data_IF_327779348890
#
_entry.id   IF_327779348890
#
_cell.length_a   1.000
_cell.length_b   1.000
_cell.length_c   1.000
_cell.angle_alpha   90.00
_cell.angle_beta   90.00
_cell.angle_gamma   90.00
#
_symmetry.space_group_name_H-M   'P 1'
#
loop_
_entity.id
_entity.type
_entity.pdbx_description
1 polymer ?
#
# COMPACT_ATOMS: atom_id res chain seq x y z
N UNK A 1 -26.89 -1.66 -1.16
CA UNK A 1 -27.56 -0.31 -1.10
C UNK A 1 -29.07 0.03 -1.48
N UNK A 2 -28.88 0.45 -2.66
CA UNK A 2 -30.14 1.26 -3.43
C UNK A 2 -31.24 0.13 -3.00
N UNK A 3 -30.95 -1.28 -3.20
CA UNK A 3 -32.07 -1.94 -3.27
C UNK A 3 -32.59 -2.23 -1.74
N UNK A 4 -31.98 -1.49 -0.49
CA UNK A 4 -32.16 -1.55 0.81
C UNK A 4 -32.43 -0.03 1.28
N UNK A 5 -32.51 0.83 0.17
CA UNK A 5 -33.37 2.39 0.41
C UNK A 5 -32.29 3.39 1.09
N UNK A 6 -30.60 3.04 0.96
CA UNK A 6 -29.67 3.88 1.09
C UNK A 6 -29.29 4.39 0.12
N UNK A 7 -28.60 5.58 0.39
CA UNK A 7 -28.16 6.75 -0.97
C UNK A 7 -26.48 6.21 -0.78
N UNK A 8 -25.87 5.50 -1.38
CA UNK A 8 -24.74 5.51 -1.91
C UNK A 8 -23.79 6.02 -1.61
N UNK A 9 -23.82 7.58 -2.29
CA UNK A 9 -22.95 8.83 -2.39
C UNK A 9 -23.41 9.06 -1.00
N UNK A 10 -23.69 8.84 -0.04
CA UNK A 10 -23.28 9.23 1.64
C UNK A 10 -22.26 8.29 2.25
N UNK A 11 -22.08 7.25 1.65
CA UNK A 11 -21.66 5.90 2.31
C UNK A 11 -19.82 6.28 2.03
N UNK A 12 -19.38 5.94 3.72
CA UNK A 12 -17.80 5.95 3.27
C UNK A 12 -17.60 4.57 2.67
N UNK A 13 -16.71 4.98 1.27
CA UNK A 13 -15.33 4.42 0.57
C UNK A 13 -14.62 4.07 1.13
N UNK A 14 -14.21 3.05 2.15
CA UNK A 14 -12.46 2.81 2.66
C UNK A 14 -11.98 1.93 1.56
N UNK A 15 -10.06 2.50 1.78
CA UNK A 15 -9.47 1.62 0.82
C UNK A 15 -7.90 1.91 1.93
N UNK A 16 -7.46 0.71 2.54
CA UNK A 16 -6.22 0.51 2.36
C UNK A 16 -5.20 0.59 1.00
N UNK A 17 -4.59 0.90 1.76
CA UNK A 17 -3.34 1.51 0.62
C UNK A 17 -1.92 1.13 1.29
N UNK A 18 -1.36 -0.05 0.40
CA UNK A 18 -0.14 -0.44 1.13
C UNK A 18 1.39 0.18 0.40
N UNK A 19 2.79 0.60 0.89
CA UNK A 19 3.15 0.97 -0.01
C UNK A 19 4.48 1.13 0.69
N UNK A 20 5.55 0.94 0.29
CA UNK A 20 6.91 1.17 0.34
C UNK A 20 7.98 2.49 0.12
N UNK A 21 7.96 3.35 1.43
CA UNK A 21 9.20 4.28 1.09
C UNK A 21 10.14 4.07 2.06
N UNK A 22 11.02 4.89 1.28
CA UNK A 22 12.64 4.98 2.12
C UNK A 22 13.14 5.88 1.52
N UNK A 23 14.45 6.32 1.76
CA UNK A 23 14.77 7.78 1.07
C UNK A 23 16.09 7.44 -0.26
N UNK A 24 16.38 6.27 -0.44
CA UNK A 24 16.30 5.57 -1.98
C UNK A 24 15.37 4.40 -2.42
N UNK A 25 15.25 4.11 -3.76
CA UNK A 25 14.46 2.92 -3.95
C UNK A 25 14.74 1.51 -3.84
N UNK A 26 16.15 1.32 -3.86
CA UNK A 26 16.78 0.46 -2.79
C UNK A 26 16.24 -0.01 -1.53
N UNK A 27 16.29 1.28 -0.68
CA UNK A 27 15.88 0.85 0.96
C UNK A 27 14.06 0.61 0.55
N UNK A 28 13.56 1.18 -0.65
CA UNK A 28 11.78 1.08 -0.63
C UNK A 28 11.96 -0.43 -1.08
N UNK A 29 12.67 -1.00 -1.88
CA UNK A 29 12.86 -2.23 -2.64
C UNK A 29 13.33 -3.19 -1.11
N UNK A 30 14.16 -3.26 -0.73
CA UNK A 30 14.65 -3.66 0.62
C UNK A 30 13.17 -3.97 1.49
N UNK A 31 12.89 -3.13 1.83
CA UNK A 31 11.80 -2.76 2.90
C UNK A 31 10.57 -3.76 2.01
N UNK A 32 10.44 -3.44 1.40
CA UNK A 32 9.00 -4.40 0.49
C UNK A 32 9.51 -5.90 0.70
N UNK A 33 10.53 -6.48 -0.01
CA UNK A 33 10.78 -7.48 0.02
C UNK A 33 11.14 -8.07 1.37
N UNK A 34 11.61 -7.25 2.20
CA UNK A 34 11.77 -8.14 3.68
C UNK A 34 10.37 -8.31 4.36
N UNK A 35 9.87 -7.19 4.51
CA UNK A 35 8.70 -7.11 5.85
C UNK A 35 7.45 -7.41 4.99
N UNK A 36 7.37 -7.11 3.89
CA UNK A 36 5.76 -7.36 2.97
C UNK A 36 6.29 -8.36 2.07
N UNK A 37 6.82 -9.77 1.88
CA UNK A 37 6.71 -10.49 0.68
C UNK A 37 5.58 -11.00 0.34
N UNK A 38 4.65 -11.08 1.13
CA UNK A 38 2.79 -11.71 1.13
C UNK A 38 1.99 -10.57 -0.31
N UNK A 39 2.81 -9.80 -0.38
CA UNK A 39 2.68 -8.46 -1.34
C UNK A 39 2.68 -9.08 -2.96
N UNK A 40 3.70 -9.64 -3.10
CA UNK A 40 4.35 -9.98 -3.89
C UNK A 40 3.45 -11.21 -4.67
N UNK A 41 2.86 -11.94 -3.69
CA UNK A 41 2.55 -13.94 -3.82
C UNK A 41 1.77 -13.72 -5.11
N UNK A 42 1.96 -13.96 -5.79
CA UNK A 42 0.67 -14.16 -7.49
C UNK A 42 -0.64 -15.18 -6.85
N UNK A 43 -0.71 -15.61 -5.84
CA UNK A 43 -2.29 -16.66 -5.43
C UNK A 43 -2.46 -16.71 -4.16
N UNK A 44 -3.97 -16.98 -4.02
CA UNK A 44 -4.41 -17.11 -2.93
C UNK A 44 -3.60 -17.86 -2.15
N UNK A 45 -3.79 -17.48 -0.71
CA UNK A 45 -3.25 -17.55 -0.17
C UNK A 45 -3.77 -17.98 1.54
N UNK A 46 -5.28 -18.28 1.16
CA UNK A 46 -5.98 -18.25 2.51
C UNK A 46 -6.07 -19.72 3.08
N UNK A 47 -5.78 -20.66 2.01
CA UNK A 47 -5.66 -21.87 2.41
C UNK A 47 -4.15 -22.38 3.13
N UNK A 48 -3.25 -21.64 2.83
CA UNK A 48 -1.88 -21.69 3.63
C UNK A 48 -1.77 -22.23 5.29
N UNK A 49 -2.23 -22.80 6.07
CA UNK A 49 -2.10 -22.91 7.10
C UNK A 49 -0.85 -23.13 8.08
N UNK A 50 -0.07 -23.03 7.45
CA UNK A 50 1.17 -23.40 8.50
C UNK A 50 2.49 -22.20 7.89
N UNK A 51 2.60 -21.27 8.78
CA UNK A 51 3.39 -20.05 9.21
C UNK A 51 4.98 -20.41 8.32
N UNK A 52 5.14 -21.80 8.26
CA UNK A 52 6.13 -22.07 7.87
C UNK A 52 6.26 -22.33 6.69
N UNK A 53 5.67 -22.71 6.01
CA UNK A 53 5.24 -23.25 4.43
C UNK A 53 4.66 -21.94 4.20
N UNK A 54 4.45 -20.68 4.43
CA UNK A 54 3.73 -19.39 4.15
C UNK A 54 5.70 -18.62 4.07
N UNK A 55 5.82 -18.82 4.92
CA UNK A 55 7.73 -18.31 4.98
C UNK A 55 8.29 -18.89 3.57
N UNK A 56 8.30 -19.97 3.30
CA UNK A 56 9.01 -20.73 2.54
C UNK A 56 8.43 -20.11 1.27
N UNK A 57 7.38 -20.04 1.24
CA UNK A 57 6.24 -19.69 0.01
C UNK A 57 6.73 -17.97 -0.66
N UNK A 58 6.93 -17.51 0.72
CA UNK A 58 7.64 -16.23 0.96
C UNK A 58 9.05 -15.61 0.29
N UNK A 59 9.73 -16.60 0.39
CA UNK A 59 10.44 -16.27 0.07
C UNK A 59 11.24 -16.80 -1.63
N UNK A 60 10.21 -17.22 -2.09
CA UNK A 60 9.79 -16.90 -3.67
C UNK A 60 9.97 -16.13 -4.50
N UNK A 61 9.02 -15.03 -3.85
CA UNK A 61 8.86 -13.79 -4.31
C UNK A 61 9.89 -12.98 -4.55
N UNK A 62 10.19 -12.47 -5.91
CA UNK A 62 10.77 -11.45 -6.20
C UNK A 62 10.27 -9.86 -6.52
N UNK A 63 11.54 -9.05 -6.74
CA UNK A 63 11.61 -7.68 -6.96
C UNK A 63 9.86 -7.70 -8.36
N UNK A 64 10.57 -8.14 -9.46
CA UNK A 64 9.14 -7.94 -10.01
C UNK A 64 7.67 -8.28 -10.12
N UNK A 65 7.24 -9.36 -9.11
CA UNK A 65 6.09 -9.59 -8.43
C UNK A 65 5.38 -8.63 -7.66
N UNK A 66 6.38 -7.47 -7.45
CA UNK A 66 5.55 -6.35 -6.82
C UNK A 66 4.65 -5.56 -8.05
N UNK A 67 5.23 -5.61 -8.78
CA UNK A 67 4.80 -4.68 -10.16
C UNK A 67 3.31 -4.35 -10.21
N UNK A 68 2.54 -3.31 -10.46
CA UNK A 68 1.36 -3.08 -10.43
C UNK A 68 0.18 -3.47 -8.99
N UNK A 69 1.05 -3.56 -8.27
CA UNK A 69 0.86 -4.44 -7.07
C UNK A 69 0.78 -3.26 -5.50
N UNK A 70 1.92 -2.35 -5.79
CA UNK A 70 2.25 -1.68 -4.77
C UNK A 70 2.97 -0.81 -5.31
N UNK A 71 2.95 0.17 -4.51
CA UNK A 71 3.95 1.50 -5.19
C UNK A 71 5.05 1.41 -4.17
N UNK A 72 6.30 1.49 -4.89
CA UNK A 72 8.00 1.27 -4.53
C UNK A 72 8.46 1.97 -4.60
N UNK A 73 8.89 3.31 -3.97
CA UNK A 73 9.99 4.19 -4.76
C UNK A 73 10.15 5.33 -3.19
N UNK A 74 11.26 5.90 -3.52
CA UNK A 74 11.78 6.79 -3.13
C UNK A 74 11.06 8.32 -2.86
N UNK A 75 10.63 8.95 -4.21
CA UNK A 75 10.00 9.69 -4.19
C UNK A 75 8.65 10.11 -3.68
N UNK A 76 8.63 11.09 -2.91
CA UNK A 76 6.89 10.72 -2.13
C UNK A 76 6.07 11.50 -3.12
N UNK A 77 6.28 12.10 -4.42
CA UNK A 77 5.34 12.72 -4.84
C UNK A 77 4.62 11.49 -6.05
N UNK A 78 5.52 10.48 -6.40
CA UNK A 78 4.60 9.27 -6.84
C UNK A 78 3.76 8.53 -5.76
N UNK A 79 4.10 8.38 -4.55
CA UNK A 79 2.93 7.93 -3.43
C UNK A 79 1.87 8.99 -3.51
N UNK A 80 2.34 10.31 -3.66
CA UNK A 80 1.11 11.25 -3.59
C UNK A 80 0.43 11.14 -4.88
N UNK A 81 0.65 10.80 -5.63
CA UNK A 81 0.19 10.73 -7.40
C UNK A 81 -0.93 9.38 -7.10
N UNK A 82 -0.25 8.17 -6.60
CA UNK A 82 -1.21 7.32 -6.42
C UNK A 82 -2.30 7.15 -5.50
N UNK A 83 -2.20 8.25 -4.69
CA UNK A 83 -3.20 8.37 -3.14
C UNK A 83 -4.16 9.20 -3.94
N UNK A 84 -3.64 10.08 -4.52
CA UNK A 84 -4.58 11.46 -5.28
C UNK A 84 -5.57 10.48 -6.32
N UNK A 85 -4.88 9.71 -7.07
CA UNK A 85 -5.94 8.71 -7.78
C UNK A 85 -6.50 7.90 -7.38
N UNK A 86 -6.69 7.42 -6.03
CA UNK A 86 -8.04 6.67 -5.34
C UNK A 86 -8.78 8.11 -4.71
N UNK A 87 -8.81 9.18 -4.05
CA UNK A 87 -9.65 10.43 -4.55
C UNK A 87 -10.16 10.88 -5.44
N UNK A 88 -9.64 10.60 -6.62
CA UNK A 88 -10.70 10.86 -7.63
C UNK A 88 -11.50 10.31 -7.93
N UNK A 89 -11.10 8.68 -7.34
CA UNK A 89 -12.04 7.68 -7.91
C UNK A 89 -13.26 7.56 -6.82
N UNK A 90 -13.47 8.66 -6.01
CA UNK A 90 -13.96 8.72 -5.12
C UNK A 90 -13.97 8.15 -3.45
N UNK A 91 -13.09 7.62 -3.52
CA UNK A 91 -12.36 7.22 -2.23
C UNK A 91 -12.79 7.88 -1.07
N UNK A 92 -13.57 7.95 0.15
CA UNK A 92 -13.23 8.93 1.03
C UNK A 92 -12.52 8.50 1.80
N UNK A 93 -12.25 7.61 2.62
CA UNK A 93 -10.89 6.95 3.48
C UNK A 93 -9.99 5.92 2.65
N UNK A 94 -9.10 6.68 3.10
CA UNK A 94 -7.71 6.25 2.62
C UNK A 94 -6.35 5.89 3.91
N UNK A 95 -6.26 4.61 4.56
CA UNK A 95 -5.65 3.93 5.20
C UNK A 95 -4.08 4.05 4.70
N UNK A 96 -3.08 4.55 4.75
CA UNK A 96 -1.73 4.43 4.32
C UNK A 96 -1.78 3.10 5.41
N UNK A 97 -0.29 2.38 4.18
CA UNK A 97 0.23 1.03 5.50
C UNK A 97 1.68 1.23 4.86
N UNK A 98 2.51 1.89 5.05
CA UNK A 98 4.40 2.06 4.92
C UNK A 98 4.39 0.70 5.04
N UNK A 99 5.05 -0.30 4.12
CA UNK A 99 5.43 -1.44 4.93
C UNK A 99 7.05 -1.72 5.23
N UNK A 100 7.54 -0.91 5.66
CA UNK A 100 9.04 -0.38 5.95
C UNK A 100 9.08 -0.47 7.41
N UNK A 101 9.87 -0.99 8.03
CA UNK A 101 10.04 -0.35 9.51
C UNK A 101 10.30 1.40 9.90
N UNK A 102 10.87 1.99 9.21
CA UNK A 102 10.82 3.29 8.92
C UNK A 102 9.45 4.17 9.33
N UNK A 103 8.94 3.80 10.37
CA UNK A 103 7.70 4.35 10.48
C UNK A 103 7.54 5.85 10.57
N UNK A 104 8.36 6.19 11.46
CA UNK A 104 8.60 7.31 12.09
C UNK A 104 9.20 8.44 10.81
N UNK A 105 10.32 8.51 10.19
CA UNK A 105 10.53 8.98 9.04
C UNK A 105 9.37 9.00 7.70
N UNK A 106 9.08 7.81 7.62
CA UNK A 106 7.67 8.06 7.02
C UNK A 106 6.73 8.34 7.12
N UNK A 107 6.80 9.18 8.35
CA UNK A 107 5.20 10.04 9.24
C UNK A 107 6.02 11.41 8.87
N UNK A 108 7.24 11.55 9.15
CA UNK A 108 7.40 12.70 8.96
C UNK A 108 7.74 13.46 7.48
N UNK A 109 8.25 12.68 6.45
CA UNK A 109 8.00 12.96 5.57
C UNK A 109 6.87 12.92 4.55
N UNK A 110 6.07 12.12 5.47
CA UNK A 110 4.61 11.93 4.25
C UNK A 110 3.55 13.37 4.74
N UNK A 111 3.73 13.67 5.91
CA UNK A 111 2.93 14.60 6.82
C UNK A 111 3.53 15.87 6.21
N UNK A 112 4.79 16.70 6.11
CA UNK A 112 5.21 17.80 5.36
C UNK A 112 4.94 17.48 3.87
N UNK A 113 5.38 16.49 2.79
CA UNK A 113 5.82 16.66 1.54
C UNK A 113 4.65 15.61 1.01
N UNK A 114 3.75 14.97 1.04
CA UNK A 114 2.42 14.39 0.63
C UNK A 114 1.20 14.54 1.26
N UNK A 115 0.76 14.55 2.58
CA UNK A 115 -0.36 14.90 2.94
C UNK A 115 -1.25 16.31 2.54
N UNK A 116 -0.43 17.09 2.85
CA UNK A 116 -0.53 18.57 2.52
C UNK A 116 -1.22 18.95 0.98
N UNK A 117 -0.65 18.17 -0.11
CA UNK A 117 -0.59 18.71 -1.36
C UNK A 117 -1.99 17.72 -1.89
N UNK A 118 -3.11 16.66 -0.99
CA UNK A 118 -4.11 15.81 -1.61
C UNK A 118 -5.01 17.02 -1.44
N UNK A 119 -6.06 16.83 -2.68
CA UNK A 119 -7.34 17.77 -2.25
C UNK A 119 -8.26 16.52 -2.95
N UNK A 120 -9.75 16.96 -2.76
CA UNK A 120 -10.91 16.17 -2.98
C UNK A 120 -11.67 16.90 -3.73
#
# INVERSE_FOLDING_TARGET
>A
ARSQGKDPSTMPKLLQLHMSWAPTDERALENAMTEWPNGGMRFPKQDVRSPYDFAQLAALVRPEDFEGRMVISSDPDVHRAEIQRFLDLGITRVYLHNVGRNQAEWMDVFGRDVLPKLHR
#
